data_IF_051866807712
#
_entry.id   IF_051866807712
#
_cell.length_a   1.000
_cell.length_b   1.000
_cell.length_c   1.000
_cell.angle_alpha   90.00
_cell.angle_beta   90.00
_cell.angle_gamma   90.00
#
_symmetry.space_group_name_H-M   'P 1'
#
loop_
_entity.id
_entity.type
_entity.pdbx_description
1 polymer ?
#
# COMPACT_ATOMS: atom_id res chain seq x y z
N UNK A 1 -8.16 7.85 -6.78
CA UNK A 1 -9.67 6.88 -7.02
C UNK A 1 -10.64 8.19 -6.03
N UNK A 2 -11.61 8.71 -6.56
CA UNK A 2 -12.41 9.46 -5.61
C UNK A 2 -14.01 8.60 -5.68
N UNK A 3 -14.09 8.81 -4.33
CA UNK A 3 -15.40 7.96 -3.72
C UNK A 3 -16.84 9.06 -4.29
N UNK A 4 -18.00 8.50 -3.48
CA UNK A 4 -18.79 8.90 -3.14
C UNK A 4 -18.58 9.91 -2.36
N UNK A 5 -19.66 11.41 -1.92
CA UNK A 5 -19.14 12.46 -1.50
C UNK A 5 -17.84 13.29 -1.81
N UNK A 6 -17.35 12.58 -2.93
CA UNK A 6 -16.07 13.34 -3.84
C UNK A 6 -14.97 13.22 -2.33
N UNK A 7 -14.79 12.31 -1.64
CA UNK A 7 -13.74 11.97 -0.94
C UNK A 7 -12.54 11.89 -1.96
N UNK A 8 -10.85 12.12 -1.74
CA UNK A 8 -10.10 11.69 -2.79
C UNK A 8 -9.37 10.91 -1.99
N UNK A 9 -9.02 9.38 -2.40
CA UNK A 9 -7.68 8.81 -1.72
C UNK A 9 -7.04 8.86 -3.27
N UNK A 10 -5.22 9.21 -2.46
CA UNK A 10 -4.29 8.76 -3.37
C UNK A 10 -3.29 7.88 -3.06
N UNK A 11 -2.80 6.81 -4.12
CA UNK A 11 -2.21 6.07 -3.75
C UNK A 11 -0.83 6.01 -4.95
N UNK A 12 0.23 6.70 -3.78
CA UNK A 12 1.45 6.15 -4.48
C UNK A 12 1.84 4.62 -5.23
N UNK A 13 1.65 4.51 -6.10
CA UNK A 13 2.21 3.31 -6.89
C UNK A 13 3.72 2.49 -6.97
N UNK A 14 3.71 1.21 -6.57
CA UNK A 14 5.62 0.62 -6.51
C UNK A 14 6.16 0.23 -7.36
N UNK A 15 6.33 0.32 -8.52
CA UNK A 15 6.39 -0.26 -10.12
C UNK A 15 7.53 -1.26 -9.99
N UNK A 16 8.76 -0.28 -9.06
CA UNK A 16 9.96 -1.34 -8.73
C UNK A 16 9.74 -2.32 -8.07
N UNK A 17 8.88 -2.67 -7.22
CA UNK A 17 8.90 -3.32 -6.19
C UNK A 17 7.80 -4.46 -6.38
N UNK A 18 6.31 -4.21 -7.36
CA UNK A 18 5.54 -4.96 -7.78
C UNK A 18 5.23 -4.61 -9.35
N UNK A 19 6.34 -4.79 -9.85
CA UNK A 19 5.98 -4.36 -11.74
C UNK A 19 4.77 -4.87 -12.60
N UNK A 20 4.25 -6.29 -12.44
CA UNK A 20 3.46 -7.11 -13.00
C UNK A 20 1.96 -6.53 -12.71
N UNK A 21 1.97 -6.30 -11.41
CA UNK A 21 0.61 -5.53 -10.95
C UNK A 21 0.40 -4.56 -10.79
N UNK A 22 1.55 -3.64 -10.86
CA UNK A 22 1.37 -1.89 -11.30
C UNK A 22 0.86 -2.04 -12.72
N UNK A 23 1.76 -2.98 -13.41
CA UNK A 23 1.30 -2.45 -15.21
C UNK A 23 -0.34 -3.07 -15.42
N UNK A 24 -0.59 -3.85 -14.27
CA UNK A 24 -2.03 -4.40 -14.43
C UNK A 24 -2.86 -3.37 -13.76
N UNK A 25 -2.62 -2.54 -12.86
CA UNK A 25 -3.31 -1.08 -11.89
C UNK A 25 -3.40 -0.27 -13.16
N UNK A 26 -2.52 -0.10 -14.12
CA UNK A 26 -2.48 0.82 -14.99
C UNK A 26 -3.38 0.46 -16.30
N UNK A 27 -3.37 -0.60 -16.59
CA UNK A 27 -4.39 -0.61 -17.50
C UNK A 27 -5.48 -1.11 -17.11
N UNK A 28 -6.25 -1.18 -16.01
CA UNK A 28 -7.32 -1.18 -15.24
C UNK A 28 -7.86 0.19 -15.08
N UNK A 29 -7.10 1.30 -14.87
CA UNK A 29 -7.30 2.48 -14.65
C UNK A 29 -7.68 3.15 -15.71
N UNK A 30 -6.81 2.70 -16.62
CA UNK A 30 -6.82 3.70 -17.80
C UNK A 30 -8.07 2.97 -18.74
N UNK A 31 -8.59 2.12 -18.26
CA UNK A 31 -10.07 1.25 -18.74
C UNK A 31 -11.08 1.54 -18.30
N UNK A 32 -10.86 2.64 -17.22
CA UNK A 32 -12.03 3.23 -16.28
C UNK A 32 -12.27 1.90 -15.29
N UNK A 33 -11.92 0.65 -15.13
CA UNK A 33 -12.64 -0.39 -14.46
C UNK A 33 -12.77 -0.40 -13.35
N UNK A 34 -12.55 0.05 -12.34
CA UNK A 34 -13.16 0.43 -11.15
C UNK A 34 -14.26 1.56 -11.51
N UNK A 35 -14.74 2.45 -12.21
CA UNK A 35 -15.92 3.25 -11.85
C UNK A 35 -17.10 2.42 -11.98
N UNK A 36 -17.98 2.50 -11.10
CA UNK A 36 -19.26 2.09 -10.53
C UNK A 36 -19.05 0.59 -9.57
N UNK A 37 -17.51 0.46 -9.32
CA UNK A 37 -17.37 -0.18 -8.41
C UNK A 37 -17.34 0.15 -6.81
N UNK A 38 -17.05 -0.28 -5.82
CA UNK A 38 -16.89 0.06 -4.34
C UNK A 38 -16.29 -0.33 -3.83
N UNK A 39 -16.06 -0.18 -2.38
CA UNK A 39 -15.46 -0.47 -1.03
C UNK A 39 -16.44 -1.12 -0.96
N UNK A 40 -16.73 -2.49 -0.28
CA UNK A 40 -17.02 -3.71 -0.16
C UNK A 40 -17.44 -4.30 1.24
N UNK A 41 -15.95 -4.18 1.49
CA UNK A 41 -15.28 -5.17 2.76
C UNK A 41 -14.44 -4.18 3.90
N UNK A 42 -14.63 -4.04 4.82
CA UNK A 42 -14.25 -2.75 5.62
C UNK A 42 -14.31 -3.79 7.43
N UNK A 43 -12.92 -4.53 7.19
CA UNK A 43 -12.61 -5.26 8.49
C UNK A 43 -11.99 -4.92 9.82
N UNK A 44 -12.32 -4.88 11.31
CA UNK A 44 -11.62 -4.01 12.14
C UNK A 44 -10.45 -4.20 12.64
N UNK A 45 -9.24 -3.71 12.59
CA UNK A 45 -7.65 -3.66 12.50
C UNK A 45 -7.44 -4.29 11.68
N UNK A 46 -8.00 -4.53 10.27
CA UNK A 46 -7.43 -4.91 9.55
C UNK A 46 -7.01 -4.33 7.71
N UNK A 47 -8.34 -4.32 7.11
CA UNK A 47 -8.31 -3.54 6.04
C UNK A 47 -9.72 -3.00 5.37
N UNK A 48 -9.55 -1.91 4.65
CA UNK A 48 -10.92 -1.67 3.75
C UNK A 48 -10.50 -2.12 2.25
N UNK A 49 -11.05 -3.30 1.45
CA UNK A 49 -11.06 -3.81 0.17
C UNK A 49 -12.20 -2.85 -0.71
N UNK A 50 -11.93 -2.92 -1.57
CA UNK A 50 -12.63 -2.54 -3.08
C UNK A 50 -12.59 -3.29 -4.17
N UNK A 51 -13.14 -3.43 -5.05
CA UNK A 51 -13.64 -3.91 -6.56
C UNK A 51 -14.88 -4.38 -6.94
N UNK A 52 -14.90 -5.00 -7.65
CA UNK A 52 -16.20 -5.66 -7.62
C UNK A 52 -16.57 -7.06 -7.45
N UNK A 53 -17.38 -6.70 -6.39
CA UNK A 53 -18.37 -7.75 -4.92
C UNK A 53 -18.52 -8.94 -5.84
N UNK A 54 -19.14 -8.53 -6.88
CA UNK A 54 -19.67 -10.05 -7.77
C UNK A 54 -18.62 -10.65 -8.71
N UNK A 55 -17.75 -10.42 -8.71
CA UNK A 55 -16.54 -10.98 -9.48
C UNK A 55 -16.94 -11.46 -11.08
N UNK A 56 -18.13 -10.71 -11.37
CA UNK A 56 -18.65 -11.07 -12.92
C UNK A 56 -18.27 -9.77 -13.52
N UNK A 57 -17.51 -8.46 -13.28
CA UNK A 57 -17.33 -7.40 -14.24
C UNK A 57 -15.93 -7.34 -15.04
N UNK A 58 -16.70 -7.76 -16.68
CA UNK A 58 -15.11 -8.54 -17.25
C UNK A 58 -14.02 -7.81 -17.58
N UNK A 59 -12.91 -8.55 -17.24
CA UNK A 59 -11.21 -7.61 -16.75
C UNK A 59 -10.96 -6.84 -18.05
N UNK A 60 -10.46 -5.84 -18.63
CA UNK A 60 -10.09 -5.61 -19.58
C UNK A 60 -8.85 -6.25 -20.49
N UNK A 61 -8.65 -6.44 -21.53
CA UNK A 61 -7.71 -7.03 -22.78
C UNK A 61 -6.16 -6.47 -21.71
N UNK A 62 -5.37 -7.01 -22.04
CA UNK A 62 -3.86 -6.95 -21.69
C UNK A 62 -3.07 -7.13 -20.31
N UNK A 63 -3.83 -7.51 -19.31
CA UNK A 63 -3.54 -7.81 -18.48
C UNK A 63 -1.87 -9.00 -18.29
N UNK A 64 -1.54 -8.58 -17.40
CA UNK A 64 -0.29 -9.42 -17.46
C UNK A 64 -0.71 -10.88 -16.28
N UNK A 65 -0.09 -11.63 -16.90
CA UNK A 65 -0.26 -12.80 -16.08
C UNK A 65 0.80 -12.99 -14.71
N UNK A 66 0.00 -12.82 -13.63
CA UNK A 66 0.29 -12.78 -12.28
C UNK A 66 1.39 -14.05 -11.16
N UNK A 67 2.07 -13.74 -10.52
CA UNK A 67 2.34 -15.36 -9.89
C UNK A 67 2.49 -14.88 -8.19
N UNK A 68 2.80 -15.94 -7.82
CA UNK A 68 3.43 -15.88 -6.39
C UNK A 68 5.02 -15.46 -6.46
N UNK A 69 5.63 -15.65 -7.39
CA UNK A 69 7.37 -14.92 -7.66
C UNK A 69 7.15 -13.79 -7.73
N UNK A 70 5.83 -13.22 -7.96
CA UNK A 70 5.83 -11.59 -8.10
C UNK A 70 5.35 -10.88 -6.87
N UNK A 71 6.00 -11.35 -5.77
CA UNK A 71 5.52 -10.71 -4.27
C UNK A 71 6.57 -10.87 -4.04
N UNK A 72 8.18 -10.96 -4.37
CA UNK A 72 9.00 -10.26 -3.93
C UNK A 72 9.96 -9.82 -5.22
N UNK A 73 10.85 -9.24 -5.14
CA UNK A 73 11.76 -8.45 -6.04
C UNK A 73 13.36 -9.15 -5.80
N UNK A 74 14.38 -9.30 -6.64
CA UNK A 74 15.97 -9.21 -6.47
C UNK A 74 16.70 -8.00 -6.36
N UNK A 75 16.98 -7.55 -5.34
CA UNK A 75 17.56 -6.04 -5.28
C UNK A 75 19.00 -6.31 -6.27
N UNK A 76 19.83 -7.26 -6.12
CA UNK A 76 21.01 -7.34 -7.05
C UNK A 76 21.39 -6.47 -8.51
N UNK A 77 19.75 -7.30 -8.59
CA UNK A 77 19.63 -6.86 -9.85
C UNK A 77 19.06 -5.29 -10.61
N UNK A 78 19.39 -4.37 -9.74
CA UNK A 78 18.48 -3.15 -9.74
C UNK A 78 19.39 -2.13 -9.38
N UNK A 79 20.60 -2.26 -8.99
CA UNK A 79 21.64 -1.36 -8.42
C UNK A 79 20.98 -0.59 -7.33
N UNK A 80 20.02 -0.48 -6.81
CA UNK A 80 19.50 0.17 -5.52
C UNK A 80 19.58 0.16 -4.33
N UNK A 81 20.53 1.11 -3.63
CA UNK A 81 20.95 1.68 -2.69
C UNK A 81 19.87 1.45 -1.28
N UNK A 82 20.17 0.44 -0.30
CA UNK A 82 19.66 0.25 0.65
C UNK A 82 20.42 0.81 1.48
N UNK A 83 19.12 1.81 2.50
CA UNK A 83 19.35 2.67 3.97
C UNK A 83 18.82 1.34 4.68
N UNK A 84 20.06 0.81 5.37
CA UNK A 84 19.42 -0.11 6.45
C UNK A 84 18.65 -0.08 7.86
N UNK A 85 17.99 -0.61 8.68
CA UNK A 85 17.27 -0.22 8.99
C UNK A 85 17.83 -0.95 10.32
N UNK A 86 18.96 -1.27 11.43
CA UNK A 86 19.44 -1.95 12.32
C UNK A 86 19.05 -2.23 13.50
N UNK A 87 17.68 -2.79 13.59
CA UNK A 87 16.80 -3.06 14.59
C UNK A 87 16.19 -4.60 14.10
N UNK A 88 15.84 -5.38 15.28
CA UNK A 88 15.30 -6.28 14.93
C UNK A 88 14.20 -6.66 14.37
N UNK A 89 13.30 -7.51 13.66
CA UNK A 89 12.39 -7.38 12.75
C UNK A 89 11.56 -8.84 12.92
N UNK A 90 10.72 -9.02 13.34
CA UNK A 90 9.70 -10.64 13.63
C UNK A 90 9.67 -11.47 12.33
N UNK A 91 9.61 -10.51 11.40
CA UNK A 91 9.16 -11.42 10.30
C UNK A 91 10.26 -11.33 8.96
N UNK A 92 10.85 -10.63 8.85
CA UNK A 92 12.46 -10.39 7.96
C UNK A 92 13.39 -10.54 8.96
N UNK A 93 14.96 -11.02 7.98
CA UNK A 93 16.19 -11.28 8.32
C UNK A 93 17.09 -10.06 8.76
N UNK A 94 16.45 -9.09 7.92
CA UNK A 94 16.58 -7.34 7.68
C UNK A 94 15.89 -6.85 6.94
N UNK A 95 15.51 -5.73 7.55
CA UNK A 95 14.89 -4.17 7.35
C UNK A 95 15.46 -3.03 6.82
N UNK A 96 15.30 -1.90 5.92
CA UNK A 96 15.90 -1.11 5.59
C UNK A 96 14.46 -0.12 4.45
N UNK A 97 15.04 0.70 3.65
CA UNK A 97 14.75 1.45 2.96
C UNK A 97 15.01 1.70 1.67
N UNK A 98 14.76 1.77 0.49
CA UNK A 98 14.82 1.71 -0.95
C UNK A 98 14.07 2.80 -1.73
N UNK A 99 14.60 3.60 -2.55
CA UNK A 99 14.13 4.41 -3.28
C UNK A 99 13.26 5.43 -2.63
N UNK A 100 12.17 5.40 -0.93
CA UNK A 100 11.86 5.78 -0.60
C UNK A 100 10.49 4.95 0.48
N UNK A 101 11.10 3.83 -0.12
CA UNK A 101 10.11 2.78 0.39
C UNK A 101 10.67 1.77 1.19
N UNK A 102 9.83 1.54 2.58
CA UNK A 102 10.05 0.49 3.37
C UNK A 102 10.33 -1.01 2.54
N UNK A 103 11.57 -1.76 3.10
CA UNK A 103 11.42 -3.30 2.36
C UNK A 103 11.69 -3.74 3.83
N UNK A 104 11.53 -5.25 3.45
CA UNK A 104 11.78 -6.53 4.11
C UNK A 104 12.60 -7.23 3.06
N UNK A 105 14.07 -7.77 3.82
CA UNK A 105 14.67 -8.79 2.88
C UNK A 105 14.99 -10.03 3.98
N UNK A 106 15.68 -11.36 2.52
CA UNK A 106 16.33 -12.36 2.77
C UNK A 106 17.03 -12.70 1.71
N UNK A 107 17.91 -12.49 1.96
CA UNK A 107 19.48 -12.68 0.84
C UNK A 107 18.92 -11.64 -0.01
N UNK A 108 18.94 -12.05 -1.36
CA UNK A 108 18.54 -11.11 -2.56
C UNK A 108 17.31 -10.63 -2.60
N UNK A 109 16.20 -11.36 -1.98
CA UNK A 109 14.77 -11.12 -2.21
C UNK A 109 14.67 -9.70 -1.02
N UNK A 110 13.74 -9.01 -1.82
CA UNK A 110 13.10 -7.72 -0.71
C UNK A 110 11.41 -7.77 -1.07
N UNK A 111 10.54 -7.61 -0.26
CA UNK A 111 9.14 -7.33 -0.65
C UNK A 111 8.90 -5.93 0.43
N UNK A 112 7.63 -5.02 -0.63
CA UNK A 112 7.18 -4.16 0.81
C UNK A 112 6.30 -5.02 1.59
N UNK A 113 6.66 -4.57 3.07
CA UNK A 113 5.61 -4.95 4.20
C UNK A 113 4.15 -4.60 3.67
N UNK A 114 3.20 -4.99 4.48
CA UNK A 114 2.18 -4.42 4.97
C UNK A 114 1.84 -3.90 6.12
N UNK A 115 2.30 -2.81 5.70
CA UNK A 115 2.40 -1.38 6.86
C UNK A 115 0.79 -0.78 6.94
N UNK A 116 0.46 0.23 7.91
CA UNK A 116 -0.43 0.78 7.98
C UNK A 116 -0.70 1.73 6.37
N UNK A 117 -2.03 1.76 5.70
CA UNK A 117 -1.94 2.58 4.26
C UNK A 117 -0.99 1.96 3.77
N UNK A 118 -0.32 0.72 3.28
CA UNK A 118 -0.08 -0.24 2.18
C UNK A 118 -0.98 -0.28 1.90
N UNK A 119 -0.95 -0.50 0.16
CA UNK A 119 -2.06 -1.15 -0.23
C UNK A 119 -1.54 -2.44 -0.69
N UNK A 120 -2.39 -3.64 -0.86
CA UNK A 120 -2.14 -5.07 -1.52
C UNK A 120 -3.42 -5.36 -2.58
N UNK A 121 -3.07 -6.59 -2.84
CA UNK A 121 -4.13 -6.83 -4.58
C UNK A 121 -4.56 -8.15 -3.25
N UNK A 122 -6.32 -7.90 -3.68
CA UNK A 122 -7.15 -9.30 -3.10
C UNK A 122 -6.66 -10.18 -4.40
N UNK A 123 -6.96 -11.45 -3.90
CA UNK A 123 -6.54 -12.98 -4.74
C UNK A 123 -7.39 -13.77 -4.20
N UNK A 124 -7.74 -14.80 -4.59
CA UNK A 124 -8.49 -16.15 -3.95
C UNK A 124 -6.84 -16.72 -3.70
N UNK A 125 -7.73 -18.55 -3.73
CA UNK A 125 -6.60 -19.24 -2.81
C UNK A 125 -5.61 -19.60 -4.19
N UNK A 126 -4.43 -20.21 -3.62
CA UNK A 126 -3.05 -20.33 -4.53
C UNK A 126 -3.81 -21.81 -5.61
N UNK A 127 -3.32 -21.31 -6.94
CA UNK A 127 -2.20 -20.64 -7.43
C UNK A 127 -2.34 -19.20 -7.57
N UNK A 128 -3.83 -18.58 -7.37
CA UNK A 128 -4.41 -16.93 -7.97
C UNK A 128 -3.30 -16.41 -7.00
N UNK A 129 -2.66 -15.45 -7.83
CA UNK A 129 -1.60 -14.01 -7.39
C UNK A 129 -2.49 -12.78 -7.57
N UNK A 130 -3.69 -12.98 -7.68
CA UNK A 130 -4.62 -11.58 -8.31
C UNK A 130 -4.06 -10.89 -9.28
N UNK A 131 -5.27 -9.80 -10.19
CA UNK A 131 -5.18 -9.44 -11.53
C UNK A 131 -4.39 -7.81 -10.78
N UNK A 132 -4.94 -7.75 -9.42
CA UNK A 132 -5.03 -5.87 -9.12
C UNK A 132 -6.51 -5.29 -9.56
N UNK A 133 -7.50 -5.75 -9.86
CA UNK A 133 -8.71 -5.85 -10.18
C UNK A 133 -9.53 -5.56 -8.30
N UNK A 134 -9.31 -6.45 -7.78
CA UNK A 134 -9.50 -6.70 -6.09
C UNK A 134 -7.98 -5.40 -5.44
N UNK A 135 -8.15 -4.76 -4.48
CA UNK A 135 -7.18 -3.93 -4.36
C UNK A 135 -7.48 -3.45 -2.37
N UNK A 136 -6.70 -3.52 -1.66
CA UNK A 136 -7.30 -3.29 -0.42
C UNK A 136 -6.22 -2.19 0.41
N UNK A 137 -6.44 -2.24 0.90
CA UNK A 137 -5.78 -1.24 2.11
C UNK A 137 -5.48 -1.07 3.84
N UNK A 138 -4.35 -1.59 4.39
CA UNK A 138 -4.25 -2.03 5.47
C UNK A 138 -4.50 -0.93 6.14
N UNK A 139 -5.87 -1.00 7.48
CA UNK A 139 -6.60 0.29 8.20
C UNK A 139 -6.64 -0.44 9.63
N UNK A 140 -5.19 -1.09 9.91
CA UNK A 140 -5.08 -1.28 11.51
C UNK A 140 -3.73 -1.72 11.87
N UNK A 141 -3.39 -2.68 12.72
CA UNK A 141 -2.45 -3.10 12.64
C UNK A 141 -1.73 -4.32 11.68
N UNK A 142 -0.45 -3.56 11.12
CA UNK A 142 0.32 -4.41 9.96
C UNK A 142 0.53 -5.52 9.90
N UNK A 143 -0.56 -6.00 9.23
CA UNK A 143 -0.45 -7.83 9.25
C UNK A 143 0.54 -8.48 8.35
N UNK A 144 1.71 -8.51 9.04
CA UNK A 144 2.95 -8.45 8.13
C UNK A 144 3.10 -10.29 7.96
N UNK A 145 2.48 -10.50 8.85
CA UNK A 145 1.91 -12.30 8.29
C UNK A 145 1.32 -12.43 6.88
N UNK A 146 1.24 -11.89 6.29
CA UNK A 146 0.82 -11.31 4.60
C UNK A 146 1.60 -10.90 3.59
N UNK A 147 3.11 -10.85 4.35
CA UNK A 147 4.16 -10.51 3.69
C UNK A 147 4.91 -11.99 2.83
N UNK A 148 4.83 -11.39 1.58
CA UNK A 148 5.12 -12.98 0.73
C UNK A 148 4.22 -13.66 0.35
N UNK A 149 3.08 -13.70 0.81
CA UNK A 149 1.88 -14.02 0.53
C UNK A 149 1.08 -13.44 -0.45
N UNK A 150 0.85 -11.74 -0.31
CA UNK A 150 -0.21 -11.28 -1.36
C UNK A 150 1.32 -10.04 -1.93
N UNK A 151 1.23 -9.84 -2.94
CA UNK A 151 1.54 -8.88 -3.36
C UNK A 151 0.45 -7.49 -2.95
N UNK A 152 1.73 -6.98 -2.01
CA UNK A 152 1.67 -5.03 -1.94
C UNK A 152 2.26 -4.15 -3.25
N UNK A 153 1.16 -3.14 -3.83
CA UNK A 153 1.68 -2.46 -4.61
C UNK A 153 1.72 -0.65 -4.77
N UNK A 154 1.86 -0.60 -3.54
CA UNK A 154 1.63 1.27 -3.50
C UNK A 154 1.18 1.24 -1.75
N UNK A 155 1.27 2.63 -1.71
CA UNK A 155 0.78 2.76 -0.22
C UNK A 155 0.03 4.07 -0.54
N UNK A 156 -1.38 4.65 0.26
CA UNK A 156 -2.16 5.78 0.47
C UNK A 156 -1.43 6.60 1.02
N UNK A 157 -1.23 7.82 0.11
CA UNK A 157 -0.12 9.26 0.48
C UNK A 157 -1.39 10.28 0.97
N UNK A 158 -2.10 10.08 0.73
CA UNK A 158 -3.47 11.10 1.16
C UNK A 158 -4.83 10.60 0.99
N UNK A 159 -5.84 11.22 1.65
CA UNK A 159 -7.14 10.56 1.69
C UNK A 159 -6.95 9.22 2.76
N UNK A 160 -6.09 8.96 3.90
CA UNK A 160 -6.19 7.77 4.77
C UNK A 160 -7.20 7.79 5.52
N UNK A 161 -7.53 8.68 6.48
CA UNK A 161 -9.04 8.85 7.29
C UNK A 161 -10.17 8.46 6.73
N UNK A 162 -10.07 8.21 5.22
CA UNK A 162 -11.99 8.08 4.26
C UNK A 162 -11.50 6.93 4.56
N UNK A 163 -10.73 6.08 4.04
CA UNK A 163 -10.80 4.45 4.65
C UNK A 163 -10.90 4.19 5.92
N UNK A 164 -9.86 4.47 7.28
CA UNK A 164 -9.73 4.04 8.45
C UNK A 164 -10.98 4.40 9.27
N UNK A 165 -11.92 5.85 8.56
CA UNK A 165 -13.05 5.97 9.32
C UNK A 165 -14.37 5.32 8.69
N UNK A 166 -14.56 3.98 8.07
CA UNK A 166 -15.23 3.61 7.17
C UNK A 166 -16.10 2.87 8.18
N UNK A 167 -17.57 2.61 8.12
CA UNK A 167 -18.21 1.62 9.41
C UNK A 167 -17.30 0.02 9.06
N UNK A 168 -17.65 -0.48 10.13
CA UNK A 168 -16.84 -2.13 9.80
C UNK A 168 -17.72 -3.08 9.19
N UNK A 169 -17.77 -3.68 8.43
CA UNK A 169 -18.73 -4.44 7.45
C UNK A 169 -19.21 -5.60 8.65
N UNK A 170 -20.41 -6.03 8.86
CA UNK A 170 -20.62 -7.19 9.90
C UNK A 170 -21.10 -8.07 9.31
N UNK A 171 -20.80 -8.79 8.14
CA UNK A 171 -20.75 -9.98 7.43
C UNK A 171 -19.09 -10.58 7.89
N UNK A 172 -19.19 -11.94 6.92
CA UNK A 172 -18.17 -13.02 7.68
C UNK A 172 -17.12 -11.74 6.94
N UNK A 173 -15.98 -11.82 7.17
CA UNK A 173 -14.14 -11.07 7.32
C UNK A 173 -14.79 -9.61 7.13
N UNK A 174 -15.72 -9.14 7.21
CA UNK A 174 -15.64 -7.81 7.31
C UNK A 174 -16.66 -7.15 6.27
N UNK A 175 -17.16 -7.79 5.21
CA UNK A 175 -18.13 -7.55 4.28
C UNK A 175 -18.97 -7.00 4.47
N UNK A 176 -19.73 -6.10 4.06
CA UNK A 176 -21.28 -5.46 3.97
C UNK A 176 -22.17 -6.05 3.74
N UNK A 177 -22.92 -6.59 4.54
CA UNK A 177 -23.94 -7.14 4.64
C UNK A 177 -25.07 -6.12 5.52
N UNK A 178 -26.75 -6.61 5.28
CA UNK A 178 -27.27 -6.18 5.66
C UNK A 178 -27.41 -4.86 5.66
N UNK A 179 -27.14 -3.87 7.07
CA UNK A 179 -27.46 -2.40 6.83
C UNK A 179 -26.61 -1.22 6.60
N UNK A 180 -25.25 -2.30 6.14
CA UNK A 180 -23.77 -1.35 5.46
C UNK A 180 -23.98 -1.47 3.89
N UNK A 181 -23.96 0.12 3.74
CA UNK A 181 -24.06 0.53 1.99
C UNK A 181 -22.49 0.19 1.85
N UNK A 182 -22.40 -0.43 0.72
CA UNK A 182 -20.89 -0.62 0.06
C UNK A 182 -20.78 0.92 -0.89
N UNK A 183 -19.74 1.54 -0.36
CA UNK A 183 -18.98 3.03 -0.50
C UNK A 183 -18.61 2.71 -2.33
N UNK A 184 -19.62 3.45 -2.78
CA UNK A 184 -19.62 3.58 -4.21
C UNK A 184 -18.02 4.42 -4.89
N UNK A 185 -17.39 3.81 -6.02
CA UNK A 185 -16.50 4.44 -6.32
C UNK A 185 -16.72 5.04 -7.46
N UNK A 186 -16.15 6.60 -7.71
CA UNK A 186 -16.80 7.38 -8.82
C UNK A 186 -16.15 7.26 -9.94
N UNK A 187 -14.73 7.30 -9.53
CA UNK A 187 -13.89 7.13 -10.39
C UNK A 187 -11.82 6.53 -10.11
N UNK A 188 -11.54 5.61 -10.43
CA UNK A 188 -10.00 5.99 -10.28
C UNK A 188 -8.99 6.34 -11.43
N UNK A 189 -8.46 7.09 -11.56
CA UNK A 189 -7.56 7.74 -12.84
C UNK A 189 -6.13 7.82 -12.15
N UNK A 190 -5.49 7.42 -13.16
CA UNK A 190 -3.59 7.54 -13.44
C UNK A 190 -3.50 9.00 -13.16
N UNK A 191 -2.56 9.76 -12.36
CA UNK A 191 -2.55 11.44 -12.30
C UNK A 191 -1.90 11.64 -13.46
N UNK A 192 -1.07 10.79 -14.34
CA UNK A 192 -0.35 11.01 -15.36
C UNK A 192 -1.34 11.61 -16.02
N UNK A 193 -2.87 10.92 -16.21
CA UNK A 193 -3.78 11.12 -17.44
C UNK A 193 -4.25 12.03 -17.38
N UNK A 194 -4.67 12.55 -15.67
CA UNK A 194 -5.27 14.21 -16.02
C UNK A 194 -4.50 15.54 -16.28
N UNK A 195 -5.33 16.35 -16.87
CA UNK A 195 -5.07 17.67 -17.00
C UNK A 195 -3.90 18.49 -15.82
N UNK A 196 -2.65 18.68 -16.55
CA UNK A 196 -1.21 19.61 -15.62
C UNK A 196 -1.97 20.06 -14.12
N UNK A 197 -3.35 21.01 -14.69
CA UNK A 197 -3.31 21.61 -13.59
C UNK A 197 -4.17 20.87 -12.30
N UNK A 198 -4.49 19.57 -12.75
CA UNK A 198 -5.37 18.88 -11.80
C UNK A 198 -4.51 17.37 -11.17
N UNK A 199 -3.10 17.41 -11.18
CA UNK A 199 -2.63 16.27 -11.19
C UNK A 199 -1.63 16.66 -9.62
N UNK A 200 -2.02 15.93 -8.94
CA UNK A 200 -1.63 16.15 -7.21
C UNK A 200 -0.05 15.78 -7.42
N UNK A 201 0.80 17.17 -7.00
CA UNK A 201 2.24 16.93 -6.69
C UNK A 201 2.46 16.58 -4.98
N UNK A 202 3.37 15.32 -4.95
CA UNK A 202 3.61 15.34 -3.93
C UNK A 202 5.34 15.33 -3.84
N UNK A 203 6.07 15.71 -2.88
CA UNK A 203 7.07 15.14 -2.69
C UNK A 203 7.55 14.61 -1.38
N UNK A 204 8.30 13.27 -1.33
CA UNK A 204 8.78 12.61 -0.29
C UNK A 204 10.33 12.51 0.33
N UNK A 205 10.58 12.34 1.52
CA UNK A 205 11.83 12.38 1.69
C UNK A 205 13.19 11.57 1.34
N UNK A 206 14.04 11.85 0.49
CA UNK A 206 15.23 11.22 0.46
C UNK A 206 15.93 10.47 1.61
N UNK A 207 15.56 8.84 1.21
CA UNK A 207 15.92 8.23 1.84
C UNK A 207 17.38 7.60 1.70
N UNK A 208 17.89 7.62 1.28
CA UNK A 208 19.43 8.07 1.29
C UNK A 208 20.21 8.91 1.85
N UNK A 209 19.39 9.95 2.65
CA UNK A 209 19.66 11.01 3.09
C UNK A 209 20.08 10.80 4.03
N UNK A 210 21.37 12.05 4.90
CA UNK A 210 21.99 11.99 6.13
C UNK A 210 21.04 12.08 7.20
N UNK A 211 19.67 13.40 6.44
CA UNK A 211 18.36 13.72 7.44
C UNK A 211 17.46 12.88 7.38
N UNK A 212 17.18 11.98 6.43
CA UNK A 212 16.88 10.21 6.59
C UNK A 212 17.14 9.64 7.95
N UNK A 213 18.26 9.40 7.63
CA UNK A 213 19.41 8.95 8.49
C UNK A 213 19.03 8.96 10.44
N UNK A 214 19.50 10.42 10.11
CA UNK A 214 19.23 11.50 11.64
C UNK A 214 17.27 11.50 12.12
N UNK A 215 16.31 11.46 11.16
CA UNK A 215 14.76 11.15 11.43
C UNK A 215 14.69 9.72 12.04
N UNK A 216 15.46 8.59 11.46
CA UNK A 216 15.84 7.52 11.98
C UNK A 216 15.78 6.98 13.34
N UNK A 217 17.04 7.73 13.57
CA UNK A 217 18.25 7.63 15.12
C UNK A 217 16.92 8.82 16.26
N UNK A 218 16.20 9.77 16.13
CA UNK A 218 15.00 10.66 17.04
C UNK A 218 14.28 9.58 16.51
N UNK A 219 13.04 8.70 15.81
CA UNK A 219 12.68 7.84 16.63
C UNK A 219 12.56 6.58 17.15
N UNK A 220 13.75 6.23 16.77
CA UNK A 220 14.24 4.98 17.81
C UNK A 220 14.29 5.24 19.40
N UNK A 221 14.89 6.72 19.27
CA UNK A 221 15.44 7.34 20.73
C UNK A 221 14.84 8.42 20.95
N UNK A 222 13.63 8.95 20.37
CA UNK A 222 12.85 10.17 20.87
C UNK A 222 13.12 10.47 22.43
N UNK A 223 13.45 11.48 22.84
CA UNK A 223 13.81 11.80 24.13
C UNK A 223 13.45 13.61 24.43
N UNK A 224 11.96 13.85 24.98
CA UNK A 224 11.69 15.06 25.52
C UNK A 224 10.85 15.34 25.88
N UNK A 225 10.05 16.53 26.98
CA UNK A 225 9.48 16.42 28.11
C UNK A 225 8.35 15.35 28.33
N UNK A 226 7.98 14.76 27.37
CA UNK A 226 6.78 13.46 27.15
C UNK A 226 7.18 12.03 27.13
N UNK A 227 8.64 12.36 27.04
CA UNK A 227 9.44 10.77 27.05
C UNK A 227 10.46 10.22 28.23
N UNK A 228 9.90 9.54 29.19
CA UNK A 228 10.35 8.95 30.46
C UNK A 228 11.72 8.18 29.98
N UNK A 229 11.61 7.21 28.88
CA UNK A 229 12.84 6.13 28.43
C UNK A 229 12.55 6.20 26.87
N UNK A 230 13.43 6.64 26.04
CA UNK A 230 13.78 6.32 25.07
C UNK A 230 13.49 4.66 24.38
N UNK A 231 12.57 4.05 23.58
CA UNK A 231 12.54 2.94 22.94
C UNK A 231 13.99 2.15 23.08
N UNK A 232 14.85 2.87 21.89
CA UNK A 232 16.45 2.07 21.64
C UNK A 232 15.78 1.41 20.55
N UNK A 233 14.56 1.61 19.84
CA UNK A 233 14.43 0.85 18.57
C UNK A 233 13.08 1.16 17.81
N UNK A 234 13.10 0.98 16.69
CA UNK A 234 12.10 1.55 16.20
C UNK A 234 11.44 0.17 14.87
N UNK A 235 9.89 0.14 14.88
CA UNK A 235 9.92 -1.10 13.71
C UNK A 235 9.63 -0.22 12.64
N UNK A 236 9.96 -1.00 11.48
CA UNK A 236 9.75 -0.97 10.03
C UNK A 236 8.60 -0.13 9.74
N UNK A 237 7.31 -0.36 10.11
CA UNK A 237 5.85 0.48 10.14
C UNK A 237 5.57 1.27 10.95
N UNK A 238 6.43 1.50 11.77
CA UNK A 238 6.79 2.85 12.44
C UNK A 238 7.73 3.69 12.03
N UNK A 239 8.38 3.53 11.38
CA UNK A 239 9.37 4.44 10.72
C UNK A 239 8.78 4.91 9.21
N UNK A 240 7.40 5.80 9.32
CA UNK A 240 7.12 5.91 7.89
C UNK A 240 8.01 6.69 7.12
N UNK A 241 8.07 6.53 5.72
CA UNK A 241 8.96 7.75 4.78
C UNK A 241 8.15 9.24 4.44
N UNK A 242 8.41 10.18 5.21
CA UNK A 242 7.63 11.36 5.25
C UNK A 242 7.27 11.79 3.87
N UNK A 243 5.81 12.08 3.54
CA UNK A 243 5.28 12.27 2.35
C UNK A 243 4.85 13.97 2.58
N UNK A 244 4.80 14.58 1.48
CA UNK A 244 4.00 15.78 1.84
C UNK A 244 3.25 16.38 0.24
N UNK A 245 2.54 17.59 0.51
CA UNK A 245 1.63 17.89 -1.10
C UNK A 245 2.79 19.01 -1.41
N UNK A 246 3.01 19.21 -2.62
CA UNK A 246 3.76 19.89 -2.96
C UNK A 246 2.95 21.45 -3.41
N UNK A 247 3.83 22.51 -2.72
CA UNK A 247 2.89 23.67 -2.73
C UNK A 247 2.80 24.24 -4.23
#
# INVERSE_FOLDING_TARGET
MTVEGGAQIIVQLAPGMAPRHVANIRTLAQAHWWDGTSINRVQDNYVAQWGDVTEKKPLPPGLLQTSAADYTVLLANRRLQVTSLPYPDAYAPKTGFVAGWPVAMDGDAAWLPHCYGYVGVGRNLSPDAGTGAELYAVIGQAPRQLDRNIAVVGRVIDGMAHLSSLPRGSGELGFYTGSERPVPIVSVRLASDLPAAQQPHFQQMDTTSPIFSEYLRLRANRKDDFYERPAGGVDLCNAPVPVRAKP
#
